data_IF_493984195972
#
_entry.id   IF_493984195972
#
_cell.length_a   1.000
_cell.length_b   1.000
_cell.length_c   1.000
_cell.angle_alpha   90.00
_cell.angle_beta   90.00
_cell.angle_gamma   90.00
#
_symmetry.space_group_name_H-M   'P 1'
#
loop_
_entity.id
_entity.type
_entity.pdbx_description
1 polymer ?
#
# COMPACT_ATOMS: atom_id res chain seq x y z
N UNK A 1 6.41 25.24 -14.30
CA UNK A 1 6.68 24.57 -12.97
C UNK A 1 7.51 23.28 -13.04
N UNK A 2 8.22 22.63 -12.82
CA UNK A 2 8.71 21.55 -12.51
C UNK A 2 7.84 20.48 -13.08
N UNK A 3 8.87 19.71 -13.58
CA UNK A 3 7.51 18.60 -14.58
C UNK A 3 8.32 17.27 -13.71
N UNK A 4 7.05 16.71 -13.41
CA UNK A 4 7.48 14.68 -12.15
C UNK A 4 6.89 14.06 -13.42
N UNK A 5 7.77 12.74 -12.93
CA UNK A 5 6.50 11.38 -13.09
C UNK A 5 6.63 10.74 -12.01
N UNK A 6 5.69 10.27 -12.07
CA UNK A 6 4.88 9.56 -10.70
C UNK A 6 4.05 8.87 -10.78
N UNK A 7 4.10 7.70 -10.15
CA UNK A 7 3.65 6.69 -10.23
C UNK A 7 2.68 5.88 -8.93
N UNK A 8 1.90 5.59 -8.37
CA UNK A 8 0.89 5.36 -7.23
C UNK A 8 -0.50 4.68 -7.38
N UNK A 9 -1.19 4.51 -6.32
CA UNK A 9 -2.40 4.23 -6.06
C UNK A 9 -3.74 5.48 -6.31
N UNK A 10 -4.26 5.04 -6.84
CA UNK A 10 -6.17 6.46 -6.38
C UNK A 10 -6.32 6.20 -5.20
N UNK A 11 -6.12 6.78 -4.39
CA UNK A 11 -7.11 6.78 -3.29
C UNK A 11 -8.60 7.28 -2.83
N UNK A 12 -8.48 8.55 -3.64
CA UNK A 12 -9.39 9.13 -3.69
C UNK A 12 -9.80 9.96 -5.12
N UNK A 13 -11.02 9.72 -5.72
CA UNK A 13 -11.32 10.79 -6.71
C UNK A 13 -12.48 11.45 -6.98
N UNK A 14 -12.85 12.43 -7.35
CA UNK A 14 -14.04 13.60 -7.45
C UNK A 14 -13.72 14.32 -8.61
N UNK A 15 -14.95 14.03 -9.62
CA UNK A 15 -15.12 14.55 -10.96
C UNK A 15 -15.70 15.57 -10.83
N UNK A 16 -15.32 16.59 -11.80
CA UNK A 16 -16.05 18.03 -11.76
C UNK A 16 -16.31 18.19 -12.94
N UNK A 17 -17.20 18.17 -14.06
CA UNK A 17 -17.06 18.18 -15.52
C UNK A 17 -16.16 17.84 -15.95
N UNK A 18 -15.52 19.01 -16.69
CA UNK A 18 -14.14 18.85 -17.29
C UNK A 18 -13.34 18.85 -16.80
N UNK A 19 -12.81 18.82 -15.40
CA UNK A 19 -12.23 18.88 -14.42
C UNK A 19 -12.07 17.98 -13.20
N UNK A 20 -10.82 17.18 -12.76
CA UNK A 20 -11.48 16.38 -11.57
C UNK A 20 -10.31 16.62 -10.32
N UNK A 21 -10.17 16.13 -9.44
CA UNK A 21 -9.06 15.88 -8.65
C UNK A 21 -9.08 14.26 -7.58
N UNK A 22 -7.73 14.18 -7.85
CA UNK A 22 -7.92 12.31 -7.40
C UNK A 22 -6.37 12.61 -6.71
N UNK A 23 -6.33 11.38 -5.78
CA UNK A 23 -5.28 11.70 -4.55
C UNK A 23 -4.52 10.58 -4.84
N UNK A 24 -3.40 10.29 -4.91
CA UNK A 24 -2.48 9.28 -5.43
C UNK A 24 -1.22 8.88 -4.34
N UNK A 25 -1.42 8.09 -4.06
CA UNK A 25 -0.51 7.69 -2.68
C UNK A 25 0.49 6.43 -3.51
N UNK A 26 1.66 6.69 -3.05
CA UNK A 26 2.85 6.12 -3.21
C UNK A 26 3.50 5.38 -1.63
N UNK A 27 5.01 5.01 -2.28
CA UNK A 27 5.32 4.26 -0.99
C UNK A 27 6.03 5.66 0.00
N UNK A 28 6.19 6.45 0.08
CA UNK A 28 6.76 7.78 0.51
C UNK A 28 5.51 8.68 1.24
N UNK A 29 4.47 8.82 0.39
CA UNK A 29 2.64 9.58 0.94
C UNK A 29 1.62 9.75 -0.31
N UNK A 30 1.04 10.63 -0.22
CA UNK A 30 -0.02 11.38 -0.92
C UNK A 30 -0.02 12.57 -1.51
N UNK A 31 -0.09 12.64 -2.74
CA UNK A 31 -0.03 13.81 -3.49
C UNK A 31 -1.59 14.11 -4.17
N UNK A 32 -1.75 15.01 -4.49
CA UNK A 32 -2.82 15.75 -5.25
C UNK A 32 -3.02 15.69 -6.55
N UNK A 33 -3.57 15.12 -7.53
CA UNK A 33 -3.95 15.46 -8.97
C UNK A 33 -5.03 16.21 -9.29
N UNK A 34 -4.35 17.10 -10.45
CA UNK A 34 -5.10 17.71 -10.85
C UNK A 34 -5.59 17.35 -12.63
N UNK A 35 -6.62 16.47 -12.87
CA UNK A 35 -6.63 16.60 -14.18
C UNK A 35 -7.86 17.21 -15.22
N UNK A 36 -7.36 17.93 -16.16
CA UNK A 36 -8.15 18.96 -16.51
C UNK A 36 -8.84 18.35 -18.22
N UNK A 37 -9.65 17.54 -18.85
CA UNK A 37 -9.51 17.29 -19.86
C UNK A 37 -8.96 18.05 -20.94
N UNK A 38 -9.03 19.12 -21.24
CA UNK A 38 -8.40 20.29 -22.30
C UNK A 38 -7.14 20.05 -21.96
N UNK A 39 -6.25 19.89 -21.01
CA UNK A 39 -4.81 20.16 -20.86
C UNK A 39 -4.39 18.16 -21.71
N UNK A 40 -5.02 17.13 -21.17
CA UNK A 40 -4.62 15.93 -21.45
C UNK A 40 -5.21 15.35 -23.00
N UNK A 41 -6.27 16.07 -22.89
CA UNK A 41 -6.93 15.96 -24.65
C UNK A 41 -6.84 16.94 -25.52
N UNK A 42 -5.26 17.61 -26.19
CA UNK A 42 -5.28 18.87 -26.39
C UNK A 42 -6.07 18.40 -27.95
N UNK A 43 -6.64 18.17 -28.65
CA UNK A 43 -7.43 17.54 -29.80
C UNK A 43 -8.39 17.65 -29.70
N UNK A 44 -9.62 17.19 -30.92
CA UNK A 44 -10.57 16.91 -30.48
C UNK A 44 -11.55 15.72 -30.62
N UNK A 45 -10.48 14.61 -29.89
CA UNK A 45 -10.90 13.54 -29.36
C UNK A 45 -10.21 13.77 -28.21
N UNK A 46 -11.39 13.24 -27.46
CA UNK A 46 -11.44 13.89 -25.56
C UNK A 46 -11.55 12.24 -24.89
N UNK A 47 -11.49 10.83 -25.83
CA UNK A 47 -11.76 9.36 -25.10
C UNK A 47 -10.79 9.51 -24.25
N UNK A 48 -9.26 9.73 -24.32
CA UNK A 48 -8.62 9.90 -23.08
C UNK A 48 -8.72 10.02 -21.67
N UNK A 49 -10.03 11.38 -21.70
CA UNK A 49 -10.41 11.68 -20.66
C UNK A 49 -11.83 11.45 -20.24
N UNK A 50 -12.80 11.42 -21.29
CA UNK A 50 -14.09 10.54 -20.97
C UNK A 50 -14.37 9.46 -20.84
N UNK A 51 -13.69 8.37 -21.55
CA UNK A 51 -13.59 7.31 -21.66
C UNK A 51 -12.64 6.52 -20.13
N UNK A 52 -11.52 6.51 -20.93
CA UNK A 52 -10.40 6.09 -20.15
C UNK A 52 -10.72 6.64 -18.16
N UNK A 53 -10.15 7.76 -17.89
CA UNK A 53 -9.90 8.99 -16.84
C UNK A 53 -11.20 8.30 -16.17
N UNK A 54 -12.92 9.13 -16.53
CA UNK A 54 -13.98 8.48 -16.07
C UNK A 54 -14.75 7.56 -15.83
N UNK A 55 -14.81 6.84 -17.04
CA UNK A 55 -15.35 5.58 -16.84
C UNK A 55 -14.95 4.13 -16.00
N UNK A 56 -13.47 3.77 -16.99
CA UNK A 56 -12.48 2.85 -16.52
C UNK A 56 -11.36 2.83 -15.48
N UNK A 57 -11.27 4.02 -15.26
CA UNK A 57 -10.63 3.72 -13.48
C UNK A 57 -11.42 3.86 -12.40
N UNK A 58 -10.72 3.39 -11.56
CA UNK A 58 -11.45 3.26 -10.54
C UNK A 58 -10.80 3.33 -8.96
N UNK A 59 -10.65 4.02 -8.13
CA UNK A 59 -10.34 3.64 -6.66
C UNK A 59 -9.17 2.38 -6.75
N UNK A 60 -8.36 2.45 -5.99
CA UNK A 60 -7.70 1.32 -6.09
C UNK A 60 -6.63 1.09 -7.26
N UNK A 61 -6.98 1.64 -8.42
CA UNK A 61 -5.97 1.58 -9.69
C UNK A 61 -4.82 2.45 -9.19
N UNK A 62 -3.64 1.33 -10.19
CA UNK A 62 -1.90 1.84 -10.22
C UNK A 62 -2.31 2.81 -11.42
N UNK A 63 -1.65 3.83 -11.16
CA UNK A 63 -1.35 5.11 -12.37
C UNK A 63 -0.06 5.24 -12.56
N UNK A 64 0.51 5.70 -13.71
CA UNK A 64 1.54 6.39 -14.02
C UNK A 64 0.79 7.63 -14.27
N UNK A 65 1.79 9.12 -14.08
CA UNK A 65 1.25 10.28 -14.34
C UNK A 65 2.63 11.17 -14.57
N UNK A 66 2.41 12.24 -15.21
CA UNK A 66 3.25 12.80 -16.46
C UNK A 66 2.45 14.07 -15.75
N UNK A 67 3.51 15.78 -15.78
CA UNK A 67 2.60 16.56 -15.47
C UNK A 67 3.37 17.33 -14.72
N UNK A 68 3.17 18.86 -14.35
CA UNK A 68 3.63 20.06 -13.34
C UNK A 68 2.96 20.26 -12.02
N UNK A 69 4.13 20.32 -11.35
CA UNK A 69 3.84 20.87 -9.92
C UNK A 69 3.50 22.29 -9.82
N UNK A 70 2.15 22.66 -9.29
CA UNK A 70 1.93 23.67 -9.04
C UNK A 70 1.26 24.02 -7.51
N UNK A 71 1.29 25.13 -7.06
CA UNK A 71 -0.22 25.15 -5.47
C UNK A 71 -1.07 25.61 -5.69
N UNK A 72 -2.42 24.56 -5.45
CA UNK A 72 -3.39 25.56 -5.47
C UNK A 72 -3.76 26.85 -5.25
N UNK A 73 -4.81 27.32 -5.20
CA UNK A 73 -4.94 28.98 -4.14
C UNK A 73 -5.46 28.60 -3.03
N UNK A 74 -5.15 27.07 -2.09
CA UNK A 74 -5.57 26.96 -1.11
C UNK A 74 -4.20 26.83 -0.31
N UNK A 75 -2.97 26.63 -1.29
CA UNK A 75 -1.95 26.05 -0.95
C UNK A 75 -1.48 24.95 -1.05
N UNK A 76 -1.99 23.73 -1.34
CA UNK A 76 -1.97 22.32 -1.52
C UNK A 76 -1.39 22.09 -2.59
N UNK A 77 -0.01 21.34 -2.38
CA UNK A 77 0.60 20.44 -3.94
C UNK A 77 0.14 19.77 -4.64
N UNK A 78 -0.33 20.02 -5.97
CA UNK A 78 -0.67 19.54 -6.75
C UNK A 78 0.11 19.57 -8.19
N UNK A 79 -0.35 17.89 -8.74
CA UNK A 79 0.23 17.54 -9.80
C UNK A 79 -0.74 18.16 -11.04
N UNK A 80 -0.74 19.08 -12.05
CA UNK A 80 -0.99 19.15 -13.02
C UNK A 80 -0.78 18.25 -14.09
N UNK A 81 -1.67 17.03 -14.39
CA UNK A 81 -1.81 15.71 -15.38
C UNK A 81 -1.86 16.12 -16.79
N UNK A 82 -0.63 15.80 -17.59
CA UNK A 82 -0.89 16.41 -18.75
C UNK A 82 -0.36 14.89 -19.42
N UNK A 83 -0.13 14.06 -18.96
CA UNK A 83 -0.65 12.61 -19.44
C UNK A 83 -0.22 11.70 -18.30
N UNK A 84 -1.07 10.63 -18.80
CA UNK A 84 -1.43 9.33 -17.63
C UNK A 84 -1.22 8.03 -18.32
N UNK A 85 -1.47 6.67 -17.66
CA UNK A 85 -1.01 5.32 -17.92
C UNK A 85 -1.89 4.73 -16.92
N UNK A 86 -2.94 3.60 -17.12
CA UNK A 86 -3.24 2.46 -16.47
C UNK A 86 -2.11 1.44 -16.51
N UNK A 87 -1.86 1.49 -15.13
CA UNK A 87 -0.26 0.28 -14.69
C UNK A 87 -0.84 -1.01 -14.47
N UNK A 88 -1.69 -0.98 -13.26
CA UNK A 88 -2.74 -2.02 -12.64
C UNK A 88 -3.55 -1.99 -12.45
N UNK A 89 -4.52 -2.60 -13.11
CA UNK A 89 -6.01 -2.64 -12.81
C UNK A 89 -6.34 -2.85 -11.20
N UNK A 90 -7.17 -2.59 -10.28
CA UNK A 90 -7.30 -3.24 -9.02
C UNK A 90 -8.87 -4.06 -9.20
N UNK A 91 -8.91 -4.97 -9.08
CA UNK A 91 -9.81 -6.32 -9.44
C UNK A 91 -10.87 -6.01 -8.42
N UNK A 92 -10.59 -5.66 -7.10
CA UNK A 92 -11.67 -5.55 -6.24
C UNK A 92 -11.81 -4.18 -5.65
N UNK A 93 -13.16 -3.32 -4.89
CA UNK A 93 -12.69 -2.04 -4.26
C UNK A 93 -12.33 -2.57 -2.95
N UNK A 94 -11.36 -1.21 -2.55
CA UNK A 94 -10.72 -0.70 -1.08
C UNK A 94 -12.35 -0.66 -0.29
N UNK A 95 -11.73 -1.30 0.95
CA UNK A 95 -12.56 -0.52 2.01
C UNK A 95 -11.88 0.67 2.50
N UNK A 96 -12.57 1.35 1.98
CA UNK A 96 -12.00 3.60 2.31
C UNK A 96 -13.15 3.83 2.85
N UNK A 97 -13.12 4.34 4.29
CA UNK A 97 -14.15 5.05 5.21
C UNK A 97 -15.01 6.04 4.24
N UNK A 98 -16.28 5.99 4.69
CA UNK A 98 -16.94 6.63 3.74
C UNK A 98 -17.70 7.24 5.44
N UNK A 99 -18.11 8.75 4.97
CA UNK A 99 -18.42 9.85 5.70
C UNK A 99 -20.33 10.16 5.29
N UNK A 100 -21.27 9.82 6.28
CA UNK A 100 -22.38 10.35 5.33
C UNK A 100 -22.38 11.76 6.30
N UNK A 101 -24.02 12.47 5.89
CA UNK A 101 -24.22 13.82 6.19
C UNK A 101 -24.12 13.98 7.67
N UNK A 102 -24.15 12.93 8.28
CA UNK A 102 -24.76 12.82 9.86
C UNK A 102 -23.63 12.89 10.90
N UNK A 103 -21.91 12.24 9.89
CA UNK A 103 -20.90 12.05 10.25
C UNK A 103 -20.47 10.57 11.02
N UNK A 104 -21.84 9.89 10.53
CA UNK A 104 -21.28 8.41 10.35
C UNK A 104 -20.42 7.44 9.80
N UNK A 105 -19.49 7.10 10.12
CA UNK A 105 -18.62 6.36 9.47
C UNK A 105 -18.85 4.96 9.03
N UNK A 106 -18.98 4.54 7.75
CA UNK A 106 -18.91 3.41 7.28
C UNK A 106 -17.86 2.52 6.41
N UNK A 107 -17.65 1.40 6.15
CA UNK A 107 -16.83 0.50 5.48
C UNK A 107 -15.69 1.07 5.81
N UNK A 108 -15.32 1.43 7.44
CA UNK A 108 -13.89 1.02 7.80
C UNK A 108 -13.06 0.13 7.92
N UNK A 109 -11.99 -0.13 7.36
CA UNK A 109 -11.35 -1.48 7.64
C UNK A 109 -10.62 -1.65 9.13
N UNK A 110 -11.54 -1.90 10.08
CA UNK A 110 -11.41 -2.02 11.40
C UNK A 110 -10.89 -3.15 12.30
N UNK A 111 -11.77 -4.06 11.82
CA UNK A 111 -12.17 -5.53 12.16
C UNK A 111 -10.90 -6.29 12.39
N UNK A 112 -10.06 -6.75 13.83
CA UNK A 112 -9.00 -7.22 13.89
C UNK A 112 -8.58 -8.54 13.34
N UNK A 113 -10.09 -9.48 13.31
CA UNK A 113 -9.47 -10.75 12.22
C UNK A 113 -9.80 -10.41 10.58
N UNK A 114 -10.13 -9.40 10.17
CA UNK A 114 -10.01 -9.03 8.75
C UNK A 114 -8.78 -8.46 9.00
N UNK A 115 -8.27 -7.40 9.72
CA UNK A 115 -6.86 -6.85 8.96
C UNK A 115 -5.86 -7.87 9.48
N UNK A 116 -5.76 -8.95 10.71
CA UNK A 116 -4.87 -10.10 10.05
C UNK A 116 -4.97 -10.43 9.08
N UNK A 117 -5.85 -11.30 8.45
CA UNK A 117 -6.28 -11.64 7.66
C UNK A 117 -6.00 -11.44 6.27
N UNK A 118 -5.84 -10.29 5.93
CA UNK A 118 -5.79 -9.26 4.67
C UNK A 118 -4.86 -8.39 4.97
N UNK A 119 -3.75 -8.67 5.66
CA UNK A 119 -2.48 -7.34 5.82
C UNK A 119 -2.29 -6.60 4.81
N UNK A 120 -2.37 -6.88 3.72
CA UNK A 120 -1.90 -6.53 2.27
C UNK A 120 -3.09 -5.25 2.15
N UNK A 121 -4.02 -5.50 2.25
CA UNK A 121 -5.31 -4.27 2.82
C UNK A 121 -4.69 -3.19 3.50
N UNK A 122 -4.86 -3.97 4.97
CA UNK A 122 -4.71 -3.09 6.10
C UNK A 122 -3.43 -2.11 5.77
N UNK A 123 -2.00 -2.69 4.74
CA UNK A 123 -1.14 -1.78 4.55
C UNK A 123 -1.57 -0.52 3.46
N UNK A 124 -2.64 -0.63 3.00
CA UNK A 124 -3.04 0.25 1.85
C UNK A 124 -4.17 1.23 2.60
N UNK A 125 -5.05 0.66 3.39
CA UNK A 125 -6.01 1.59 3.94
C UNK A 125 -6.15 2.14 5.02
N UNK A 126 -5.27 1.64 6.03
CA UNK A 126 -4.91 2.05 7.10
C UNK A 126 -3.92 2.78 7.10
N UNK A 127 -3.82 4.27 7.56
CA UNK A 127 -2.15 4.73 8.06
C UNK A 127 -1.61 4.35 9.39
N UNK A 128 -0.37 4.58 9.30
CA UNK A 128 0.93 4.08 10.98
C UNK A 128 0.56 2.40 10.79
N UNK A 129 -0.17 1.79 10.09
CA UNK A 129 0.18 0.25 9.61
C UNK A 129 1.55 0.09 9.16
N UNK A 130 1.86 0.72 8.15
CA UNK A 130 3.31 0.20 7.19
C UNK A 130 4.42 1.13 8.71
N UNK A 131 4.29 2.44 9.51
CA UNK A 131 5.41 2.68 9.98
C UNK A 131 5.92 1.61 11.16
N UNK A 132 4.24 0.72 11.62
CA UNK A 132 4.65 -0.34 12.68
C UNK A 132 5.83 -1.65 11.78
N UNK A 133 5.47 -1.17 11.09
CA UNK A 133 6.06 -2.43 10.36
C UNK A 133 7.56 -2.61 9.98
N UNK A 134 7.97 -1.10 9.61
CA UNK A 134 9.01 -0.15 9.36
C UNK A 134 9.88 -0.34 10.66
N UNK A 135 9.26 -0.28 11.71
CA UNK A 135 9.93 0.34 13.04
C UNK A 135 10.24 -1.35 13.34
N UNK A 136 9.28 -2.33 13.46
CA UNK A 136 9.68 -3.51 13.97
C UNK A 136 10.85 -3.97 12.68
N UNK A 137 10.99 -3.71 11.56
CA UNK A 137 12.53 -3.95 10.80
C UNK A 137 13.52 -3.30 11.37
N UNK A 138 13.14 -2.07 11.42
CA UNK A 138 14.41 -1.24 12.23
C UNK A 138 14.98 -1.67 13.67
N UNK A 139 14.31 -2.03 14.30
CA UNK A 139 14.74 -2.87 15.44
C UNK A 139 15.30 -4.29 15.44
N UNK A 140 14.90 -5.03 14.85
CA UNK A 140 15.49 -6.28 14.41
C UNK A 140 16.98 -6.25 13.65
N UNK A 141 17.36 -5.32 12.89
CA UNK A 141 18.04 -4.99 12.19
C UNK A 141 19.35 -4.24 13.14
N UNK A 142 18.81 -3.64 14.81
CA UNK A 142 19.71 -2.82 15.84
C UNK A 142 20.40 -3.98 16.35
N UNK A 143 19.23 -5.11 16.81
CA UNK A 143 20.02 -5.89 17.24
C UNK A 143 21.14 -6.56 16.70
N UNK A 144 20.25 -7.19 15.30
CA UNK A 144 21.45 -7.80 14.50
C UNK A 144 22.63 -6.83 14.58
N UNK A 145 22.84 -5.66 14.30
CA UNK A 145 24.07 -4.84 13.99
C UNK A 145 24.80 -4.84 15.30
N UNK A 146 24.11 -4.97 16.67
CA UNK A 146 24.61 -4.85 17.78
C UNK A 146 25.39 -5.90 18.09
N UNK A 147 24.84 -7.18 17.70
CA UNK A 147 25.21 -8.61 17.94
C UNK A 147 26.62 -8.72 16.92
N UNK A 148 26.36 -8.45 15.91
CA UNK A 148 27.65 -8.70 14.76
C UNK A 148 28.61 -7.26 15.71
N UNK A 149 28.41 -6.40 15.70
CA UNK A 149 29.63 -5.66 16.22
C UNK A 149 30.28 -5.95 17.89
N UNK A 150 29.95 -6.98 18.15
CA UNK A 150 30.80 -7.80 19.09
C UNK A 150 30.96 -9.33 18.72
N UNK A 151 30.95 -9.45 17.70
CA UNK A 151 32.06 -10.70 16.61
C UNK A 151 31.06 -12.09 16.98
N UNK A 152 29.70 -11.49 17.83
CA UNK A 152 28.27 -12.87 17.45
C UNK A 152 28.06 -12.76 15.75
N UNK A 153 27.75 -14.38 16.08
CA UNK A 153 27.72 -15.15 14.02
C UNK A 153 26.33 -15.40 14.69
N UNK A 154 25.74 -14.62 13.48
CA UNK A 154 24.21 -15.06 13.29
C UNK A 154 23.87 -16.50 12.21
N UNK A 155 23.42 -17.72 12.95
CA UNK A 155 23.22 -18.90 12.73
C UNK A 155 21.77 -19.23 11.91
N UNK A 156 21.66 -20.13 11.67
CA UNK A 156 20.14 -20.56 11.81
C UNK A 156 20.33 -22.24 12.07
N UNK A 157 19.32 -22.28 13.20
CA UNK A 157 19.31 -24.06 13.62
C UNK A 157 18.16 -24.04 13.13
N UNK A 158 17.61 -25.47 13.02
CA UNK A 158 16.85 -26.55 13.12
C UNK A 158 15.24 -26.27 13.97
N UNK A 159 14.66 -25.42 13.12
CA UNK A 159 13.17 -25.06 14.02
C UNK A 159 12.68 -27.19 14.43
N UNK A 160 12.54 -28.22 13.66
CA UNK A 160 11.89 -29.26 13.93
C UNK A 160 13.48 -29.90 14.21
N UNK A 161 13.27 -30.74 15.43
CA UNK A 161 14.48 -31.33 16.38
C UNK A 161 14.04 -32.56 16.20
N UNK A 162 14.48 -34.05 16.52
CA UNK A 162 14.24 -35.29 17.19
C UNK A 162 14.43 -35.05 18.60
N UNK A 163 14.63 -34.45 19.31
CA UNK A 163 14.98 -34.51 20.91
C UNK A 163 14.15 -32.86 21.20
N UNK A 164 13.47 -33.15 22.26
CA UNK A 164 13.06 -31.72 22.68
C UNK A 164 14.16 -31.18 23.75
N UNK A 165 14.47 -29.87 23.52
CA UNK A 165 15.83 -29.15 24.51
C UNK A 165 14.97 -28.02 24.11
N UNK A 166 15.54 -27.16 25.16
CA UNK A 166 15.80 -25.54 25.60
C UNK A 166 14.80 -24.82 26.23
N UNK A 167 13.38 -25.09 26.29
CA UNK A 167 12.26 -24.29 26.36
C UNK A 167 11.71 -25.33 27.77
N UNK A 168 11.37 -24.86 28.54
CA UNK A 168 9.79 -25.74 29.12
C UNK A 168 8.87 -25.57 28.61
N UNK A 169 8.36 -24.82 27.57
CA UNK A 169 7.35 -24.71 26.89
C UNK A 169 6.82 -26.42 26.59
N UNK A 170 5.75 -26.74 26.45
CA UNK A 170 5.15 -28.45 25.99
C UNK A 170 5.23 -28.26 24.23
N UNK A 171 5.73 -28.89 23.41
CA UNK A 171 7.02 -28.91 22.12
C UNK A 171 5.25 -29.38 21.39
N UNK A 172 5.19 -28.85 20.38
CA UNK A 172 4.40 -29.67 19.37
C UNK A 172 5.51 -31.23 18.67
N UNK A 173 4.59 -31.79 18.32
CA UNK A 173 4.70 -33.05 18.17
C UNK A 173 4.21 -32.92 16.25
N UNK A 174 5.44 -33.61 15.58
CA UNK A 174 5.00 -34.10 14.40
C UNK A 174 5.85 -34.96 13.74
N UNK A 175 5.46 -35.41 12.52
CA UNK A 175 6.31 -36.71 11.51
C UNK A 175 6.90 -36.61 10.67
N UNK A 176 7.96 -36.31 10.33
CA UNK A 176 9.36 -36.57 9.53
C UNK A 176 8.82 -37.98 8.21
N UNK A 177 8.04 -37.38 7.77
CA UNK A 177 7.06 -38.56 6.81
C UNK A 177 8.40 -39.32 6.15
N UNK A 178 9.31 -38.59 4.91
CA UNK A 178 10.58 -39.24 4.23
C UNK A 178 11.49 -39.95 5.35
N UNK A 179 11.75 -39.19 6.72
CA UNK A 179 12.42 -40.10 7.45
C UNK A 179 12.07 -41.64 8.22
N UNK A 180 10.75 -41.32 8.76
CA UNK A 180 9.56 -41.97 9.18
C UNK A 180 10.16 -41.80 10.79
N UNK A 181 10.56 -40.76 11.09
CA UNK A 181 10.62 -40.37 12.89
C UNK A 181 9.83 -39.01 13.17
N UNK A 182 9.78 -39.44 14.34
CA UNK A 182 8.80 -38.48 15.13
C UNK A 182 9.87 -37.09 15.03
N UNK A 183 9.06 -35.55 15.16
CA UNK A 183 10.08 -34.40 15.61
C UNK A 183 9.25 -33.46 15.92
N UNK A 184 9.75 -33.19 17.17
CA UNK A 184 9.27 -31.77 18.20
C UNK A 184 10.05 -30.28 17.85
N UNK A 185 8.80 -29.28 17.50
CA UNK A 185 8.71 -27.66 17.43
C UNK A 185 8.65 -27.16 18.59
N UNK A 186 9.21 -26.33 19.87
CA UNK A 186 9.22 -25.09 20.20
C UNK A 186 8.87 -23.93 19.84
#
# INVERSE_FOLDING_TARGET
>A
GEVVKLAGRIMSRRIQGNASFAELQDSKGRIQLYFNRDEICSGEDKTSYNELYKKLLDIGDIIGVEGELFKTKVGEKTVLVKNFKLLSKSLRPLPLPKEDSDGNIYDEFNDPELRYRQGYVDLIVNSGVKEAFVKRTLITNSIRQFLNQREYLEVETPILQPIPGGAIARPFLTHHNALNIPSVSY
#
